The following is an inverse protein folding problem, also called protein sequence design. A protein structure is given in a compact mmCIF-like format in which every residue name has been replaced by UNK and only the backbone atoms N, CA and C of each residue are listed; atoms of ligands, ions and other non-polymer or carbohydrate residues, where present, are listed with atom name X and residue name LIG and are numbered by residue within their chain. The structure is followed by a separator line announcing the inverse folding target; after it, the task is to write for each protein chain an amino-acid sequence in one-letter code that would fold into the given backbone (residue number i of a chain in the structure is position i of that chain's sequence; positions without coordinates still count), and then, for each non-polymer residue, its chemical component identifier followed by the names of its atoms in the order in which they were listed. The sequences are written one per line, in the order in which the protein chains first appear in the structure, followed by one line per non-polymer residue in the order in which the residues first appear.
data_IF_633844710960
#
_entry.id   IF_633844710960
#
_cell.length_a   1.000
_cell.length_b   1.000
_cell.length_c   1.000
_cell.angle_alpha   90.00
_cell.angle_beta   90.00
_cell.angle_gamma   90.00
#
_symmetry.space_group_name_H-M   'P 1'
#
loop_
_entity.id
_entity.type
_entity.pdbx_description
1 polymer ?
#
# COMPACT_ATOMS: atom_id res chain seq x y z
N UNK A 1 24.38 -11.17 -19.59
CA UNK A 1 23.76 -10.69 -18.47
C UNK A 1 23.42 -9.41 -18.59
N UNK A 2 21.73 -9.27 -18.65
CA UNK A 2 21.06 -7.79 -18.79
C UNK A 2 20.41 -7.61 -16.96
N UNK A 3 21.19 -6.96 -15.95
CA UNK A 3 20.48 -6.60 -15.08
C UNK A 3 19.74 -5.07 -14.47
N UNK A 4 19.55 -4.25 -15.34
CA UNK A 4 18.37 -3.33 -14.48
C UNK A 4 17.50 -3.62 -15.15
N UNK A 5 16.56 -3.52 -16.17
CA UNK A 5 15.06 -3.86 -16.25
C UNK A 5 14.50 -4.69 -15.70
N UNK A 6 14.95 -6.06 -15.67
CA UNK A 6 13.83 -6.93 -14.85
C UNK A 6 13.11 -6.52 -13.66
N UNK A 7 14.43 -6.16 -12.76
CA UNK A 7 13.78 -5.80 -11.39
C UNK A 7 13.07 -4.78 -11.68
N UNK A 8 13.25 -3.78 -12.02
CA UNK A 8 11.70 -2.69 -12.67
C UNK A 8 10.85 -3.23 -12.77
N UNK A 9 10.96 -3.64 -14.00
CA UNK A 9 9.51 -4.79 -14.79
C UNK A 9 8.87 -5.27 -13.71
N UNK A 10 9.32 -6.39 -12.92
CA UNK A 10 9.19 -6.92 -11.87
C UNK A 10 8.33 -6.73 -10.70
N UNK A 11 9.12 -5.32 -9.91
CA UNK A 11 8.69 -4.87 -8.85
C UNK A 11 7.44 -3.69 -9.56
N UNK A 12 7.28 -3.26 -10.70
CA UNK A 12 6.12 -2.38 -11.05
C UNK A 12 4.83 -3.33 -11.64
N UNK A 13 5.18 -4.75 -12.12
CA UNK A 13 4.06 -5.93 -12.25
C UNK A 13 3.58 -6.41 -10.87
N UNK A 14 4.57 -6.40 -9.81
CA UNK A 14 4.07 -6.88 -8.10
C UNK A 14 3.27 -5.63 -7.71
N UNK A 15 3.93 -4.76 -7.85
CA UNK A 15 3.38 -3.04 -6.92
C UNK A 15 2.07 -2.52 -7.84
N UNK A 16 2.17 -2.72 -8.45
CA UNK A 16 0.95 -1.35 -9.19
C UNK A 16 -0.14 -2.38 -8.96
N UNK A 17 0.12 -3.93 -9.29
CA UNK A 17 -1.89 -4.20 -8.91
C UNK A 17 -2.24 -4.53 -7.13
N UNK A 18 -0.94 -4.30 -6.67
CA UNK A 18 -1.44 -4.28 -5.02
C UNK A 18 -1.24 -3.21 -4.76
N UNK A 19 -0.91 -2.09 -5.19
CA UNK A 19 -1.34 -0.49 -4.86
C UNK A 19 -2.50 -0.18 -5.23
N UNK A 20 -3.09 -0.25 -6.35
CA UNK A 20 -4.48 -0.27 -6.93
C UNK A 20 -5.51 -1.27 -5.52
N UNK A 21 -5.43 -2.29 -6.08
CA UNK A 21 -6.24 -2.93 -5.15
C UNK A 21 -6.04 -3.06 -3.57
N UNK A 22 -5.18 -2.56 -3.11
CA UNK A 22 -4.85 -2.50 -1.60
C UNK A 22 -5.49 -1.62 -1.12
N UNK A 23 -5.43 -0.35 -1.44
CA UNK A 23 -6.56 0.32 -0.29
C UNK A 23 -8.28 -0.24 -0.76
N UNK A 24 -8.54 -0.91 -1.69
CA UNK A 24 -10.04 -1.29 -1.89
C UNK A 24 -10.04 -2.40 -1.10
N UNK A 25 -9.08 -2.80 -0.69
CA UNK A 25 -9.29 -3.90 -0.08
C UNK A 25 -9.60 -3.70 1.97
N UNK A 26 -8.54 -2.57 2.24
CA UNK A 26 -8.76 -2.10 3.35
C UNK A 26 -9.81 -1.72 3.31
N UNK A 27 -10.07 -0.51 2.65
CA UNK A 27 -12.20 -0.52 2.72
C UNK A 27 -13.12 -1.31 2.75
N UNK A 28 -13.09 -2.27 2.37
CA UNK A 28 -13.82 -3.91 2.01
C UNK A 28 -13.88 -4.02 3.52
N UNK A 29 -12.46 -4.54 3.97
CA UNK A 29 -12.72 -5.03 5.11
C UNK A 29 -13.09 -3.99 6.27
N UNK A 30 -12.76 -3.14 5.94
CA UNK A 30 -13.02 -2.05 7.07
C UNK A 30 -15.05 -1.79 7.17
N UNK A 31 -15.79 -1.96 5.72
CA UNK A 31 -16.92 -1.90 5.60
C UNK A 31 -17.85 -3.27 5.83
N UNK A 32 -16.99 -4.30 5.99
CA UNK A 32 -17.31 -5.18 6.61
C UNK A 32 -17.20 -5.78 7.74
N UNK A 33 -16.29 -5.23 8.76
CA UNK A 33 -15.96 -4.74 10.23
C UNK A 33 -17.42 -4.49 10.73
N UNK A 34 -17.67 -2.91 10.31
CA UNK A 34 -18.55 -2.56 10.70
C UNK A 34 -19.64 -3.06 10.41
N UNK A 35 -20.30 -3.54 9.33
CA UNK A 35 -21.37 -4.30 8.95
C UNK A 35 -21.66 -5.17 9.75
N UNK A 36 -20.46 -6.13 10.36
CA UNK A 36 -20.90 -6.87 11.12
C UNK A 36 -20.50 -6.47 12.60
N UNK A 37 -20.15 -5.66 13.00
CA UNK A 37 -20.22 -5.12 14.54
C UNK A 37 -21.29 -4.73 14.49
N UNK A 38 -22.46 -3.76 13.42
CA UNK A 38 -23.75 -3.01 13.87
C UNK A 38 -24.50 -4.63 14.14
N UNK A 39 -24.27 -5.39 13.14
CA UNK A 39 -24.82 -6.77 13.43
C UNK A 39 -24.84 -7.68 14.80
N UNK A 40 -24.44 -7.25 15.41
CA UNK A 40 -23.70 -8.08 16.22
C UNK A 40 -24.04 -7.50 17.84
N UNK A 41 -24.10 -6.23 17.84
CA UNK A 41 -24.54 -4.63 18.67
C UNK A 41 -25.69 -4.29 18.42
N UNK A 42 -26.18 -4.65 17.48
CA UNK A 42 -28.00 -4.10 17.18
C UNK A 42 -28.15 -2.94 16.88
N UNK A 43 -27.14 -1.97 17.58
CA UNK A 43 -27.03 -0.57 16.95
C UNK A 43 -27.36 -0.56 15.28
N UNK A 44 -27.87 0.16 14.99
CA UNK A 44 -28.28 0.27 13.49
C UNK A 44 -26.99 1.36 13.03
N UNK A 45 -26.90 1.71 11.26
CA UNK A 45 -26.20 2.36 10.49
C UNK A 45 -24.94 4.02 11.13
N UNK A 46 -25.24 4.12 12.21
CA UNK A 46 -24.61 5.27 13.26
C UNK A 46 -23.27 5.41 12.84
N UNK A 47 -22.98 3.76 12.47
CA UNK A 47 -20.92 3.95 12.95
C UNK A 47 -20.13 4.68 11.68
N UNK A 48 -21.37 5.12 10.69
CA UNK A 48 -20.94 5.59 9.29
C UNK A 48 -20.35 6.88 9.59
N UNK A 49 -20.28 7.55 10.85
CA UNK A 49 -20.02 8.89 11.42
C UNK A 49 -18.61 9.21 12.06
N UNK A 50 -18.28 7.46 11.98
CA UNK A 50 -16.81 7.16 12.64
C UNK A 50 -16.19 6.25 11.60
N UNK A 51 -16.50 5.62 11.14
CA UNK A 51 -16.20 4.67 9.13
C UNK A 51 -15.77 6.00 8.71
N UNK A 52 -16.33 6.81 8.10
CA UNK A 52 -15.87 8.22 7.64
C UNK A 52 -14.22 8.43 7.61
N UNK A 53 -13.87 8.49 9.01
CA UNK A 53 -12.86 9.33 9.29
C UNK A 53 -11.91 8.40 9.48
N UNK A 54 -12.51 6.99 9.92
CA UNK A 54 -10.98 5.52 9.54
C UNK A 54 -10.87 5.17 8.09
N UNK A 55 -12.11 5.79 7.46
CA UNK A 55 -11.82 5.04 6.00
C UNK A 55 -10.43 6.31 5.67
N UNK A 56 -10.62 7.48 5.25
CA UNK A 56 -9.49 8.61 5.17
C UNK A 56 -8.32 8.11 5.68
N UNK A 57 -8.39 8.06 6.81
CA UNK A 57 -6.99 7.60 8.07
C UNK A 57 -6.09 6.45 7.38
N UNK A 58 -7.01 5.22 6.63
CA UNK A 58 -6.54 3.93 6.09
C UNK A 58 -5.42 4.45 4.51
N UNK A 59 -6.76 5.62 4.05
CA UNK A 59 -6.40 5.88 2.10
C UNK A 59 -5.51 6.62 2.71
N UNK A 60 -5.10 7.75 3.64
CA UNK A 60 -3.15 8.41 3.78
C UNK A 60 -2.29 7.63 4.49
N UNK A 61 -2.63 6.57 5.40
CA UNK A 61 -1.48 5.46 5.90
C UNK A 61 -0.76 4.95 4.28
N UNK A 62 -1.92 4.51 3.78
CA UNK A 62 -1.64 3.37 2.59
C UNK A 62 -0.87 4.13 1.32
N UNK A 63 -1.44 5.46 1.31
CA UNK A 63 -0.61 6.42 0.35
C UNK A 63 1.39 6.48 1.02
N UNK A 64 1.00 6.87 2.36
CA UNK A 64 2.13 7.35 2.93
C UNK A 64 3.43 6.17 2.56
N UNK A 65 2.84 4.95 3.02
CA UNK A 65 3.47 3.45 2.94
C UNK A 65 4.02 2.87 1.71
N UNK A 66 3.21 3.37 0.18
CA UNK A 66 3.22 3.38 -0.86
C UNK A 66 4.41 4.18 -0.98
N UNK A 67 4.50 5.56 -1.00
CA UNK A 67 5.73 6.33 -1.05
C UNK A 67 6.77 5.68 -0.20
N UNK A 68 6.54 5.93 0.34
CA UNK A 68 8.07 4.97 1.97
C UNK A 68 8.60 3.67 0.72
N UNK A 69 7.61 2.84 0.64
CA UNK A 69 8.13 1.55 -0.32
C UNK A 69 8.76 2.01 -1.36
N UNK A 70 8.08 3.00 -2.38
CA UNK A 70 9.34 3.63 -3.57
C UNK A 70 10.46 4.22 -3.22
N UNK A 71 10.54 4.98 -2.35
CA UNK A 71 11.64 5.62 -2.07
C UNK A 71 12.75 4.19 -1.45
N UNK A 72 12.58 3.59 -0.49
CA UNK A 72 13.05 2.69 0.06
C UNK A 72 13.66 1.59 -1.26
N UNK A 73 13.34 1.49 -1.87
CA UNK A 73 13.92 0.52 -3.73
C UNK A 73 14.60 1.43 -4.17
N UNK A 74 14.21 3.10 -4.20
CA UNK A 74 15.24 4.06 -5.74
C UNK A 74 16.15 4.27 -4.48
N UNK A 75 16.12 3.73 -3.28
CA UNK A 75 17.45 4.29 -2.32
C UNK A 75 18.19 2.98 -2.40
N UNK A 76 17.73 1.81 -2.50
CA UNK A 76 18.35 0.62 -2.60
C UNK A 76 19.27 0.19 -4.03
N UNK A 77 18.77 0.93 -4.96
CA UNK A 77 19.20 0.73 -6.30
C UNK A 77 20.13 1.54 -6.78
N UNK A 78 20.28 2.76 -6.09
CA UNK A 78 21.20 3.74 -6.29
C UNK A 78 22.77 3.40 -5.32
N UNK A 79 22.10 3.12 -3.86
CA UNK A 79 23.35 1.84 -3.23
C UNK A 79 23.86 1.29 -4.20
N UNK A 80 23.36 0.17 -5.16
CA UNK A 80 24.07 -1.28 -5.76
C UNK A 80 24.19 -1.01 -7.03
N UNK A 81 24.34 0.72 -7.59
CA UNK A 81 24.64 1.45 -8.81
C UNK A 81 26.07 2.15 -7.91
N UNK A 82 26.08 2.91 -7.22
CA UNK A 82 27.33 3.21 -6.65
C UNK A 82 28.53 2.33 -6.40
N UNK A 83 28.03 1.43 -5.95
CA UNK A 83 29.30 0.12 -5.51
C UNK A 83 29.85 -0.44 -6.88
N UNK A 84 29.20 -0.23 -8.00
CA UNK A 84 29.43 -1.02 -9.19
C UNK A 84 30.90 0.11 -9.85
N UNK A 85 30.51 1.13 -9.35
CA UNK A 85 31.71 2.34 -9.70
C UNK A 85 33.02 2.32 -9.50
N UNK A 86 32.94 1.76 -7.96
CA UNK A 86 34.24 1.81 -7.14
C UNK A 86 35.20 0.55 -7.78
N UNK A 87 34.65 -0.23 -8.34
CA UNK A 87 35.62 -1.57 -8.47
C UNK A 87 35.99 -1.38 -9.83
N UNK A 88 35.78 -0.59 -10.46
CA UNK A 88 35.93 -0.41 -11.69
C UNK A 88 37.45 0.20 -12.48
#
# INVERSE_FOLDING_TARGET
MKLPQDFEARFTDIFQPVFIWGVGALELALILYTLYSEFLTGTGPSLLTTVLPLSIAIAVAWAVLAVLITLAIIAFKARKEGEKVEEG
#
